data_IF_403171830643
#
_entry.id   IF_403171830643
#
_cell.length_a   1.000
_cell.length_b   1.000
_cell.length_c   1.000
_cell.angle_alpha   90.00
_cell.angle_beta   90.00
_cell.angle_gamma   90.00
#
_symmetry.space_group_name_H-M   'P 1'
#
loop_
_entity.id
_entity.type
_entity.pdbx_description
1 polymer ?
#
# COMPACT_ATOMS: atom_id res chain seq x y z
N UNK A 1 12.30 -3.65 -6.04
CA UNK A 1 11.54 -2.15 -6.28
C UNK A 1 12.03 -1.73 -7.59
N UNK A 2 12.83 -2.17 -8.25
CA UNK A 2 13.63 -1.45 -9.04
C UNK A 2 12.71 -0.73 -10.42
N UNK A 3 11.39 -2.16 -10.86
CA UNK A 3 10.88 -1.48 -11.54
C UNK A 3 9.58 -0.62 -11.65
N UNK A 4 9.38 -0.72 -9.98
CA UNK A 4 8.45 0.29 -9.91
C UNK A 4 9.00 1.68 -9.95
N UNK A 5 9.96 1.57 -9.27
CA UNK A 5 10.68 3.05 -9.31
C UNK A 5 10.82 3.10 -10.59
N UNK A 6 11.34 2.53 -11.78
CA UNK A 6 11.37 3.51 -13.08
C UNK A 6 10.96 3.40 -13.79
N UNK A 7 9.88 2.92 -13.39
CA UNK A 7 8.25 3.17 -14.13
C UNK A 7 7.63 4.84 -13.58
N UNK A 8 7.80 4.63 -11.84
CA UNK A 8 7.69 6.29 -11.44
C UNK A 8 8.41 7.11 -12.30
N UNK A 9 9.93 7.12 -12.38
CA UNK A 9 11.11 7.86 -12.79
C UNK A 9 10.25 8.55 -13.93
N UNK A 10 9.79 8.00 -15.19
CA UNK A 10 9.33 8.00 -16.08
C UNK A 10 8.06 8.57 -16.28
N UNK A 11 6.84 7.78 -15.81
CA UNK A 11 5.48 8.34 -15.86
C UNK A 11 4.98 8.98 -14.98
N UNK A 12 5.69 8.83 -13.44
CA UNK A 12 5.09 9.51 -12.23
C UNK A 12 4.27 8.57 -11.75
N UNK A 13 3.08 9.43 -10.67
CA UNK A 13 2.35 8.27 -9.70
C UNK A 13 0.93 7.96 -10.61
N UNK A 14 0.66 8.50 -12.11
CA UNK A 14 -0.35 7.84 -12.47
C UNK A 14 0.10 6.59 -13.54
N UNK A 15 1.35 6.12 -13.32
CA UNK A 15 1.64 5.08 -13.64
C UNK A 15 1.26 3.73 -12.39
N UNK A 16 1.23 4.23 -11.60
CA UNK A 16 1.78 3.96 -10.32
C UNK A 16 0.38 3.41 -9.52
N UNK A 17 -0.62 3.79 -10.54
CA UNK A 17 -2.17 3.53 -10.31
C UNK A 17 -2.40 1.90 -11.23
N UNK A 18 -1.61 1.79 -12.18
CA UNK A 18 -1.62 0.28 -12.61
C UNK A 18 -1.20 -0.44 -11.70
N UNK A 19 0.13 -0.64 -11.16
CA UNK A 19 0.18 -1.37 -10.51
C UNK A 19 0.23 -1.03 -9.10
N UNK A 20 -0.85 -0.60 -8.47
CA UNK A 20 -1.66 -0.66 -7.17
C UNK A 20 -1.78 -1.29 -6.18
N UNK A 21 -2.40 -2.56 -6.94
CA UNK A 21 -2.56 -3.19 -6.46
C UNK A 21 -0.94 -4.58 -5.88
N UNK A 22 -0.23 -4.50 -6.79
CA UNK A 22 0.97 -5.62 -6.92
C UNK A 22 1.79 -4.27 -5.43
N UNK A 23 1.57 -3.30 -5.29
CA UNK A 23 2.76 -2.21 -4.70
C UNK A 23 2.26 -2.21 -2.77
N UNK A 24 0.65 -2.10 -2.95
CA UNK A 24 -0.49 -2.54 -1.87
C UNK A 24 0.27 -4.01 -1.22
N UNK A 25 0.47 -5.08 -1.50
CA UNK A 25 1.09 -6.54 -1.24
C UNK A 25 2.70 -6.27 -0.74
N UNK A 26 3.40 -5.43 -1.09
CA UNK A 26 4.32 -5.12 -1.02
C UNK A 26 5.15 -4.22 0.18
N UNK A 27 3.68 -3.68 0.72
CA UNK A 27 3.70 -2.93 1.50
C UNK A 27 3.31 -3.49 2.74
N UNK A 28 2.59 -4.42 2.68
CA UNK A 28 2.51 -5.67 4.00
C UNK A 28 3.01 -6.63 4.17
N UNK A 29 4.03 -7.26 3.06
CA UNK A 29 4.77 -8.11 2.96
C UNK A 29 6.59 -8.25 3.16
N UNK A 30 7.03 -6.86 3.20
CA UNK A 30 7.94 -6.38 2.95
C UNK A 30 8.65 -6.28 5.07
N UNK A 31 9.83 -6.33 4.80
CA UNK A 31 10.43 -6.47 5.83
C UNK A 31 11.23 -5.00 6.01
N UNK A 32 11.79 -4.38 4.33
CA UNK A 32 12.35 -3.59 4.45
C UNK A 32 11.52 -2.18 5.18
N UNK A 33 12.54 -1.30 5.65
CA UNK A 33 11.62 0.18 6.12
C UNK A 33 11.52 1.09 4.95
N UNK A 34 12.12 1.13 4.55
CA UNK A 34 12.87 2.26 3.59
C UNK A 34 11.70 1.64 2.35
N UNK A 35 11.97 0.64 1.57
CA UNK A 35 10.96 0.23 0.48
C UNK A 35 9.41 0.56 1.31
N UNK A 36 9.34 0.55 2.61
CA UNK A 36 7.97 0.23 2.65
C UNK A 36 6.96 1.41 2.76
N UNK A 37 7.83 2.95 3.43
CA UNK A 37 7.75 3.63 3.48
C UNK A 37 7.35 5.00 2.11
N UNK A 38 8.10 4.34 1.30
CA UNK A 38 8.49 4.45 -0.32
C UNK A 38 7.06 4.22 -0.86
N UNK A 39 6.57 2.60 -0.73
CA UNK A 39 5.57 2.59 -1.05
C UNK A 39 3.98 3.19 -0.30
N UNK A 40 4.25 3.64 1.24
CA UNK A 40 3.51 4.24 1.74
C UNK A 40 2.80 5.43 0.93
N UNK A 41 3.95 6.53 1.11
CA UNK A 41 4.27 7.54 0.13
C UNK A 41 3.66 7.70 -1.20
N UNK A 42 3.54 6.56 -2.25
CA UNK A 42 2.84 6.69 -3.27
C UNK A 42 1.65 6.45 -3.12
N UNK A 43 0.98 5.87 -2.10
CA UNK A 43 -0.84 5.64 -1.69
C UNK A 43 -1.00 6.80 -1.79
N UNK A 44 0.09 8.02 -0.62
CA UNK A 44 -0.62 9.08 -0.50
C UNK A 44 -0.59 10.01 -1.98
N UNK A 45 0.28 9.73 -2.72
CA UNK A 45 0.26 10.83 -3.90
C UNK A 45 -0.63 10.20 -4.68
N UNK A 46 -1.01 9.30 -5.16
CA UNK A 46 -2.35 8.61 -5.50
C UNK A 46 -3.63 8.49 -5.46
N UNK A 47 -3.82 8.84 -3.75
CA UNK A 47 -5.58 9.13 -3.41
C UNK A 47 -5.77 10.33 -4.04
N UNK A 48 -4.91 11.04 -5.05
CA UNK A 48 -5.80 11.87 -5.70
C UNK A 48 -6.78 11.52 -7.36
N UNK A 49 -6.09 10.11 -7.41
CA UNK A 49 -6.73 9.49 -8.65
C UNK A 49 -8.01 8.53 -8.22
N UNK A 50 -8.36 8.30 -6.81
CA UNK A 50 -9.26 7.35 -6.64
C UNK A 50 -9.46 7.38 -4.97
N UNK A 51 -11.11 7.43 -4.39
CA UNK A 51 -11.15 7.27 -3.26
C UNK A 51 -10.55 5.78 -2.48
N UNK A 52 -10.45 4.81 -3.31
CA UNK A 52 -10.18 3.48 -3.01
C UNK A 52 -8.56 3.58 -2.84
N UNK A 53 -7.78 4.58 -3.57
CA UNK A 53 -6.40 4.30 -3.26
C UNK A 53 -5.83 5.60 -1.87
N UNK A 54 -7.08 6.14 -1.39
CA UNK A 54 -6.78 6.94 -0.26
C UNK A 54 -7.68 5.86 0.53
N UNK A 55 -8.27 5.12 0.74
CA UNK A 55 -8.78 4.11 2.12
C UNK A 55 -7.37 3.27 1.86
N UNK A 56 -6.81 2.90 0.96
CA UNK A 56 -5.69 1.43 0.82
C UNK A 56 -4.75 2.13 1.88
N UNK A 57 -3.92 3.80 1.49
CA UNK A 57 -3.32 4.75 2.18
C UNK A 57 -3.33 4.31 3.87
N UNK A 58 -4.61 5.05 4.01
CA UNK A 58 -5.29 5.04 5.62
C UNK A 58 -4.82 3.50 5.63
N UNK A 59 -5.31 2.47 5.54
CA UNK A 59 -5.28 1.53 5.63
C UNK A 59 -3.75 0.62 6.08
N UNK A 60 -2.81 1.06 5.10
CA UNK A 60 -1.27 0.52 5.54
C UNK A 60 -0.75 1.34 6.53
N UNK A 61 -1.39 2.10 6.74
CA UNK A 61 -0.87 3.65 7.84
C UNK A 61 -1.14 2.77 9.17
N UNK A 62 -2.81 2.56 9.57
CA UNK A 62 -3.02 1.90 10.57
C UNK A 62 -2.25 0.41 10.38
N UNK A 63 -2.40 -0.47 9.72
CA UNK A 63 -1.78 -1.88 10.18
C UNK A 63 -0.08 -2.12 10.43
N UNK A 64 0.52 -0.96 9.29
CA UNK A 64 1.93 -1.00 10.08
C UNK A 64 2.37 -0.28 11.14
N UNK A 65 1.45 0.55 11.88
CA UNK A 65 1.27 0.87 13.15
C UNK A 65 0.69 -0.09 14.27
N UNK A 66 0.26 -0.82 13.89
CA UNK A 66 -0.25 -2.01 14.54
C UNK A 66 0.77 -3.16 14.60
N UNK A 67 1.16 -3.53 13.60
CA UNK A 67 2.60 -4.44 13.33
C UNK A 67 3.71 -4.09 14.15
N UNK A 68 4.19 -2.82 14.16
CA UNK A 68 5.38 -2.08 14.86
C UNK A 68 4.96 -2.36 16.44
N UNK A 69 3.43 -2.19 17.11
CA UNK A 69 3.27 -1.78 18.08
C UNK A 69 3.39 -3.37 18.90
N UNK A 70 2.93 -4.16 18.21
CA UNK A 70 2.99 -5.86 18.43
C UNK A 70 4.05 -6.61 18.00
N UNK A 71 4.92 -5.87 18.00
CA UNK A 71 6.42 -6.37 17.13
C UNK A 71 6.64 -7.86 16.47
N UNK A 72 4.97 -8.04 15.80
CA UNK A 72 4.67 -9.07 14.43
C UNK A 72 3.96 -8.95 13.56
N UNK A 73 3.53 -9.40 12.57
CA UNK A 73 2.91 -9.60 11.61
C UNK A 73 1.45 -9.32 11.58
N UNK A 74 0.93 -8.77 11.35
CA UNK A 74 -0.89 -9.17 11.34
C UNK A 74 -1.38 -9.47 10.50
N UNK A 75 -2.58 -10.48 10.92
CA UNK A 75 -3.52 -11.50 9.86
C UNK A 75 -3.79 -10.53 8.87
N UNK A 76 -3.40 -10.08 8.27
CA UNK A 76 -4.34 -9.21 7.49
C UNK A 76 -5.57 -9.89 6.46
N UNK A 77 -5.45 -11.12 6.16
CA UNK A 77 -6.52 -11.89 5.66
C UNK A 77 -7.84 -11.63 6.42
N UNK A 78 -7.58 -11.88 7.28
CA UNK A 78 -9.11 -11.88 8.71
C UNK A 78 -9.96 -10.78 8.40
N UNK A 79 -9.02 -9.57 7.82
CA UNK A 79 -9.72 -8.19 8.38
C UNK A 79 -10.14 -7.81 6.93
N UNK A 80 -9.48 -8.25 5.85
CA UNK A 80 -10.26 -8.43 4.16
C UNK A 80 -11.63 -8.95 4.20
N UNK A 81 -11.94 -10.03 5.28
CA UNK A 81 -12.91 -10.75 5.50
C UNK A 81 -13.73 -10.16 5.83
N UNK A 82 -13.32 -9.25 6.96
CA UNK A 82 -14.60 -8.58 7.96
C UNK A 82 -15.46 -7.36 7.50
N UNK A 83 -14.87 -7.13 5.99
CA UNK A 83 -15.10 -5.94 5.20
C UNK A 83 -14.66 -4.66 5.75
N UNK A 84 -13.85 -4.53 6.76
CA UNK A 84 -12.69 -3.37 7.13
C UNK A 84 -12.34 -2.11 6.10
N UNK A 85 -11.33 -3.36 5.21
CA UNK A 85 -11.03 -3.34 4.41
C UNK A 85 -11.80 -3.28 2.84
N UNK A 86 -12.54 -2.41 2.41
CA UNK A 86 -13.63 -2.49 1.56
C UNK A 86 -13.11 -2.48 0.11
N UNK A 87 -13.26 -3.48 -0.37
CA UNK A 87 -12.34 -4.06 -1.60
C UNK A 87 -11.86 -3.27 -2.44
N UNK A 88 -10.48 -3.16 -2.57
CA UNK A 88 -10.01 -2.57 -3.82
C UNK A 88 -10.28 -3.17 -5.00
N UNK A 89 -12.04 -2.34 -5.76
CA UNK A 89 -12.41 -2.93 -6.51
C UNK A 89 -11.45 -2.85 -7.98
N UNK A 90 -11.70 -4.39 -8.34
CA UNK A 90 -10.55 -4.64 -9.48
C UNK A 90 -12.24 -4.08 -10.37
#
# INVERSE_FOLDING_TARGET
MNLAFQAFKHEGDEAMTRIAWPLFMVALETDDLLHREWVISRFQAMSRFSKNLDRAHVFLKDIIEMQNNLARRVDVRERFQSGEVGLFVI
#
